data_IF_289531872229
#
_entry.id   IF_289531872229
#
_cell.length_a   1.000
_cell.length_b   1.000
_cell.length_c   1.000
_cell.angle_alpha   90.00
_cell.angle_beta   90.00
_cell.angle_gamma   90.00
#
_symmetry.space_group_name_H-M   'P 1'
#
loop_
_entity.id
_entity.type
_entity.pdbx_description
1 polymer ?
#
# COMPACT_ATOMS: atom_id res chain seq x y z
N UNK A 1 -18.54 6.52 17.74
CA UNK A 1 -19.73 5.56 17.13
C UNK A 1 -20.04 6.70 16.19
N UNK A 2 -20.31 6.89 14.62
CA UNK A 2 -20.78 7.85 13.99
C UNK A 2 -22.17 8.34 14.09
N UNK A 3 -21.89 9.74 13.98
CA UNK A 3 -23.19 10.42 14.49
C UNK A 3 -24.42 10.04 13.76
N UNK A 4 -24.06 10.08 12.72
CA UNK A 4 -25.65 9.79 11.18
C UNK A 4 -26.04 8.55 11.91
N UNK A 5 -25.25 7.56 12.22
CA UNK A 5 -26.39 6.30 13.04
C UNK A 5 -26.84 6.46 14.28
N UNK A 6 -26.90 7.24 14.47
CA UNK A 6 -27.22 7.86 15.91
C UNK A 6 -28.64 8.09 15.38
N UNK A 7 -28.72 8.80 14.93
CA UNK A 7 -29.78 9.37 14.04
C UNK A 7 -30.96 8.76 13.43
N UNK A 8 -30.69 7.43 13.17
CA UNK A 8 -31.17 6.49 12.43
C UNK A 8 -32.49 5.56 13.24
N UNK A 9 -33.53 5.65 12.80
CA UNK A 9 -34.90 5.07 13.29
C UNK A 9 -35.16 3.80 13.90
N UNK A 10 -35.62 3.57 15.16
CA UNK A 10 -35.15 1.82 16.07
C UNK A 10 -33.24 1.81 16.84
N UNK A 11 -33.03 1.63 15.41
CA UNK A 11 -31.12 1.75 16.00
C UNK A 11 -30.49 2.72 16.83
N UNK A 12 -31.26 3.97 16.62
CA UNK A 12 -30.64 5.80 17.16
C UNK A 12 -31.15 5.57 18.61
N UNK A 13 -31.85 4.96 18.94
CA UNK A 13 -32.16 5.52 20.24
C UNK A 13 -31.72 4.00 21.56
N UNK A 14 -31.78 2.99 20.53
CA UNK A 14 -30.62 2.23 21.49
C UNK A 14 -29.15 2.51 21.56
N UNK A 15 -28.78 3.12 20.83
CA UNK A 15 -27.47 3.81 20.66
C UNK A 15 -26.78 4.68 21.43
N UNK A 16 -28.15 5.62 21.36
CA UNK A 16 -27.72 7.04 22.30
C UNK A 16 -27.79 6.06 23.89
N UNK A 17 -28.77 4.99 24.27
CA UNK A 17 -28.55 4.49 25.37
C UNK A 17 -27.72 3.36 25.90
N UNK A 18 -26.39 3.40 25.16
CA UNK A 18 -25.23 3.32 25.13
C UNK A 18 -24.28 4.02 26.11
N UNK A 19 -24.52 5.31 25.60
CA UNK A 19 -23.87 6.67 26.20
C UNK A 19 -22.50 6.46 25.01
N UNK A 20 -22.56 7.24 23.60
CA UNK A 20 -21.54 6.63 23.32
C UNK A 20 -20.68 8.25 22.75
N UNK A 21 -19.99 7.75 22.86
CA UNK A 21 -18.70 9.14 22.27
C UNK A 21 -19.55 9.18 20.59
N UNK A 22 -20.05 10.83 19.97
CA UNK A 22 -20.26 10.72 19.03
C UNK A 22 -19.49 11.36 17.83
N UNK A 23 -19.12 11.10 16.60
CA UNK A 23 -17.72 11.39 15.91
C UNK A 23 -18.43 11.59 14.62
N UNK A 24 -18.33 13.40 13.82
CA UNK A 24 -18.35 13.56 12.85
C UNK A 24 -17.17 12.73 12.01
N UNK A 25 -16.79 12.15 11.25
CA UNK A 25 -15.56 11.53 10.23
C UNK A 25 -15.28 12.74 9.30
N UNK A 26 -16.56 13.67 8.88
CA UNK A 26 -15.93 14.01 7.46
C UNK A 26 -15.55 15.23 7.85
N UNK A 27 -15.32 16.04 8.58
CA UNK A 27 -14.74 17.20 9.65
C UNK A 27 -13.31 17.06 10.24
N UNK A 28 -12.82 17.96 10.33
CA UNK A 28 -11.31 17.82 10.98
C UNK A 28 -11.28 18.08 12.30
N UNK A 29 -12.59 19.33 12.73
CA UNK A 29 -13.08 19.28 13.92
C UNK A 29 -13.56 18.64 14.54
N UNK A 30 -14.74 17.83 13.62
CA UNK A 30 -15.28 16.70 14.28
C UNK A 30 -14.49 15.71 14.74
N UNK A 31 -13.53 15.56 14.13
CA UNK A 31 -12.21 14.48 14.67
C UNK A 31 -11.32 15.19 15.87
N UNK A 32 -11.18 16.03 15.52
CA UNK A 32 -10.28 16.48 16.70
C UNK A 32 -10.93 16.86 18.16
N UNK A 33 -12.62 17.39 18.01
CA UNK A 33 -13.38 17.24 19.38
C UNK A 33 -13.40 15.53 19.99
N UNK A 34 -13.88 14.77 18.79
CA UNK A 34 -13.60 13.50 19.20
C UNK A 34 -12.69 12.44 20.21
N UNK A 35 -12.06 13.06 19.60
CA UNK A 35 -10.39 13.27 20.31
C UNK A 35 -10.33 13.74 21.88
N UNK A 36 -10.62 15.41 22.21
CA UNK A 36 -11.16 15.97 23.19
C UNK A 36 -11.92 15.24 24.19
N UNK A 37 -13.15 14.50 23.93
CA UNK A 37 -14.04 14.28 24.30
C UNK A 37 -13.41 12.67 24.96
N UNK A 38 -12.58 11.77 24.14
CA UNK A 38 -11.97 10.71 24.61
C UNK A 38 -11.15 10.92 26.23
N UNK A 39 -10.33 11.90 25.90
CA UNK A 39 -9.82 12.65 27.00
C UNK A 39 -10.04 12.81 28.55
N UNK A 40 -11.14 13.41 27.81
CA UNK A 40 -12.37 13.92 28.93
C UNK A 40 -13.00 12.54 29.69
N UNK A 41 -13.46 11.67 28.87
CA UNK A 41 -14.31 10.47 29.38
C UNK A 41 -12.92 9.37 30.15
N UNK A 42 -11.62 9.61 29.30
CA UNK A 42 -10.49 8.83 30.33
C UNK A 42 -10.25 9.39 31.99
N UNK A 43 -9.91 11.12 31.68
CA UNK A 43 -9.69 11.24 33.05
C UNK A 43 -10.52 11.27 33.88
N UNK A 44 -11.85 11.37 33.53
CA UNK A 44 -13.46 11.02 35.00
C UNK A 44 -13.10 10.14 35.22
N UNK A 45 -12.95 10.16 36.33
CA UNK A 45 -12.97 8.62 37.48
C UNK A 45 -14.87 7.94 37.62
N UNK A 46 -15.61 8.91 37.21
CA UNK A 46 -16.79 8.90 37.02
C UNK A 46 -17.68 7.70 36.02
N UNK A 47 -17.16 8.43 35.05
CA UNK A 47 -17.25 7.44 33.90
C UNK A 47 -16.71 6.14 34.05
N UNK A 48 -17.36 4.89 33.49
CA UNK A 48 -16.61 2.94 33.37
C UNK A 48 -15.57 3.25 32.16
N UNK A 49 -14.87 2.58 32.24
CA UNK A 49 -14.12 2.35 31.13
C UNK A 49 -14.46 2.02 29.75
N UNK A 50 -13.69 2.63 28.70
CA UNK A 50 -14.30 3.08 27.43
C UNK A 50 -14.14 2.05 26.38
N UNK A 51 -15.47 1.55 26.00
CA UNK A 51 -14.67 0.40 24.72
C UNK A 51 -14.50 1.43 23.72
N UNK A 52 -13.25 0.93 22.99
CA UNK A 52 -12.84 1.50 21.74
C UNK A 52 -12.77 0.34 20.71
N UNK A 53 -13.82 0.05 19.50
CA UNK A 53 -13.21 -0.78 18.52
C UNK A 53 -12.00 -0.45 17.80
N UNK A 54 -10.88 -0.37 17.27
CA UNK A 54 -9.99 0.39 16.74
C UNK A 54 -9.94 -0.25 15.06
N UNK A 55 -10.14 -1.35 15.04
CA UNK A 55 -11.14 -1.35 13.80
C UNK A 55 -12.46 -1.07 13.11
N UNK A 56 -12.84 -0.45 11.83
CA UNK A 56 -14.00 -0.43 11.39
C UNK A 56 -15.24 -1.04 11.41
N UNK A 57 -14.41 -2.38 10.73
CA UNK A 57 -15.34 -3.52 10.50
C UNK A 57 -15.05 -4.52 11.16
N UNK A 58 -16.07 -5.69 10.75
CA UNK A 58 -15.45 -7.36 11.28
C UNK A 58 -14.53 -8.01 10.41
N UNK A 59 -13.53 -8.21 10.46
CA UNK A 59 -12.72 -9.28 9.62
C UNK A 59 -12.59 -10.49 9.28
N UNK A 60 -12.06 -10.93 8.27
CA UNK A 60 -11.92 -12.42 8.64
C UNK A 60 -10.78 -12.67 9.65
N UNK A 61 -11.55 -14.50 10.38
CA UNK A 61 -10.88 -14.74 11.34
C UNK A 61 -8.90 -14.91 10.90
N UNK A 62 -8.81 -14.83 9.41
CA UNK A 62 -7.46 -14.96 9.15
C UNK A 62 -6.47 -13.77 9.70
N UNK A 63 -6.94 -12.63 9.59
CA UNK A 63 -6.00 -11.18 10.19
C UNK A 63 -6.82 -10.63 10.77
N UNK A 64 -5.74 -9.89 11.09
CA UNK A 64 -5.78 -8.41 12.28
C UNK A 64 -5.32 -7.41 11.45
N UNK A 65 -6.68 -6.49 10.96
CA UNK A 65 -6.14 -5.01 10.21
C UNK A 65 -5.76 -4.19 10.93
N UNK A 66 -4.96 -3.41 10.02
CA UNK A 66 -4.57 -1.89 11.21
C UNK A 66 -5.31 -1.07 11.68
N UNK A 67 -4.77 -1.08 13.02
CA UNK A 67 -5.55 -0.38 14.18
C UNK A 67 -5.41 1.23 13.62
N UNK A 68 -6.70 1.85 14.05
CA UNK A 68 -6.20 3.35 14.24
C UNK A 68 -5.96 3.71 14.99
N UNK A 69 -4.94 4.77 15.08
CA UNK A 69 -3.72 5.35 15.92
C UNK A 69 -4.86 5.96 17.01
N UNK A 70 -6.42 6.71 17.00
CA UNK A 70 -7.08 7.71 17.60
C UNK A 70 -6.82 7.11 19.00
N UNK A 71 -7.19 5.55 18.93
CA UNK A 71 -7.43 4.92 20.06
C UNK A 71 -6.34 4.83 21.14
N UNK A 72 -5.18 4.91 20.70
CA UNK A 72 -3.32 4.96 21.49
C UNK A 72 -3.00 6.16 21.33
N UNK A 73 -3.47 7.88 21.11
CA UNK A 73 -3.08 9.01 21.19
C UNK A 73 -2.78 9.57 22.23
N UNK A 74 -3.48 8.93 23.73
CA UNK A 74 -3.49 9.17 24.96
C UNK A 74 -2.50 8.12 25.77
N UNK A 75 -1.88 7.92 25.10
CA UNK A 75 -0.55 7.11 25.57
C UNK A 75 -1.01 6.16 26.95
N UNK A 76 -2.67 5.85 27.25
CA UNK A 76 -2.44 4.96 28.63
C UNK A 76 -3.24 3.47 28.33
N UNK A 77 -2.85 2.63 29.74
CA UNK A 77 -3.18 1.41 29.73
C UNK A 77 -4.32 1.14 28.76
N UNK A 78 -4.04 0.27 27.66
CA UNK A 78 -5.54 -0.37 27.73
C UNK A 78 -5.39 -2.26 27.46
N UNK A 79 -7.04 -2.74 27.62
CA UNK A 79 -7.02 -3.76 27.87
C UNK A 79 -7.50 -4.54 26.49
N UNK A 80 -6.43 -5.06 26.09
CA UNK A 80 -7.26 -6.12 24.94
C UNK A 80 -8.40 -7.34 24.63
N UNK A 81 -9.39 -6.96 24.24
CA UNK A 81 -10.52 -7.76 24.26
C UNK A 81 -10.60 -8.38 22.90
N UNK A 82 -10.48 -10.07 22.48
CA UNK A 82 -10.49 -10.32 21.57
C UNK A 82 -11.88 -10.68 21.02
N UNK A 83 -12.32 -11.21 20.17
CA UNK A 83 -14.27 -11.00 20.02
C UNK A 83 -13.70 -12.57 19.03
N UNK A 84 -14.28 -13.40 19.01
CA UNK A 84 -14.21 -14.50 17.85
C UNK A 84 -15.53 -14.67 17.36
N UNK A 85 -16.10 -15.28 16.06
CA UNK A 85 -17.20 -15.61 15.83
C UNK A 85 -16.98 -17.12 15.21
N UNK A 86 -16.46 -18.23 15.95
CA UNK A 86 -16.43 -19.11 15.53
C UNK A 86 -17.72 -19.85 14.38
N UNK A 87 -17.19 -20.18 12.72
CA UNK A 87 -18.52 -20.64 11.74
C UNK A 87 -17.74 -22.16 11.70
N UNK A 88 -18.97 -22.68 10.79
CA UNK A 88 -18.85 -23.62 9.76
C UNK A 88 -19.36 -23.30 8.33
N UNK A 89 -20.09 -22.88 8.22
CA UNK A 89 -21.26 -22.37 6.77
C UNK A 89 -21.28 -20.92 6.71
N UNK A 90 -21.46 -20.00 7.46
CA UNK A 90 -21.51 -18.75 7.20
C UNK A 90 -20.37 -18.04 8.10
N UNK A 91 -19.71 -17.19 6.88
CA UNK A 91 -18.57 -16.68 7.47
C UNK A 91 -19.26 -15.14 7.81
N UNK A 92 -19.53 -14.51 9.01
CA UNK A 92 -19.80 -13.10 9.51
C UNK A 92 -19.67 -12.07 9.33
N UNK A 93 -18.04 -11.87 8.66
CA UNK A 93 -17.02 -11.05 8.21
C UNK A 93 -17.64 -9.94 7.47
N UNK A 94 -17.56 -9.11 7.74
CA UNK A 94 -18.40 -7.73 7.04
C UNK A 94 -17.05 -6.90 6.39
N UNK A 95 -16.33 -6.93 5.57
CA UNK A 95 -15.18 -6.46 4.64
C UNK A 95 -16.23 -5.96 3.57
N UNK A 96 -15.61 -4.64 3.05
CA UNK A 96 -15.98 -3.74 2.16
C UNK A 96 -16.69 -3.93 0.94
N UNK A 97 -16.61 -5.20 0.69
CA UNK A 97 -16.73 -5.77 -0.85
C UNK A 97 -18.21 -6.71 -0.28
N UNK A 98 -18.79 -6.98 0.41
CA UNK A 98 -19.81 -7.56 1.15
C UNK A 98 -20.84 -6.50 1.30
N UNK A 99 -21.53 -6.75 0.38
CA UNK A 99 -23.14 -6.43 0.78
C UNK A 99 -23.75 -6.53 2.24
N UNK A 100 -24.28 -5.82 2.60
CA UNK A 100 -24.90 -5.70 3.90
C UNK A 100 -26.40 -6.56 3.97
N UNK A 101 -26.98 -6.61 2.80
CA UNK A 101 -28.30 -7.06 2.77
C UNK A 101 -28.58 -8.28 2.70
N UNK A 102 -28.19 -9.07 2.01
CA UNK A 102 -27.29 -10.29 1.77
C UNK A 102 -26.92 -10.89 2.94
N UNK A 103 -26.02 -10.21 3.35
CA UNK A 103 -25.42 -10.58 5.00
C UNK A 103 -26.25 -10.72 5.97
N UNK A 104 -27.13 -9.40 5.71
CA UNK A 104 -28.66 -9.62 7.18
C UNK A 104 -29.43 -10.54 7.15
N UNK A 105 -29.78 -10.90 5.87
CA UNK A 105 -30.69 -12.26 5.56
C UNK A 105 -30.08 -13.74 6.01
N UNK A 106 -28.69 -14.04 5.61
CA UNK A 106 -28.07 -15.11 6.14
C UNK A 106 -27.90 -15.23 7.36
N UNK A 107 -27.45 -14.15 8.58
CA UNK A 107 -27.89 -14.17 9.58
C UNK A 107 -29.04 -14.74 10.27
N UNK A 108 -29.94 -14.09 9.84
CA UNK A 108 -31.70 -14.43 9.73
C UNK A 108 -31.80 -16.22 9.99
N UNK A 109 -30.87 -16.58 8.73
CA UNK A 109 -30.82 -18.17 8.92
C UNK A 109 -30.07 -18.99 9.93
N UNK A 110 -29.42 -18.15 10.48
CA UNK A 110 -28.38 -18.66 11.69
C UNK A 110 -29.02 -18.94 12.97
N UNK A 111 -29.69 -19.80 13.20
CA UNK A 111 -30.26 -20.23 14.37
C UNK A 111 -29.70 -20.16 15.43
N UNK A 112 -28.05 -20.35 15.40
CA UNK A 112 -27.30 -20.03 16.56
C UNK A 112 -26.03 -19.30 16.17
N UNK A 113 -25.89 -18.09 16.87
CA UNK A 113 -24.60 -17.25 16.60
C UNK A 113 -23.76 -17.77 17.66
N UNK A 114 -22.17 -18.20 17.89
CA UNK A 114 -21.45 -18.30 19.04
C UNK A 114 -20.48 -17.05 18.69
N UNK A 115 -20.17 -16.53 19.67
CA UNK A 115 -19.30 -15.41 19.93
C UNK A 115 -18.38 -16.01 21.33
N UNK A 116 -16.94 -15.72 20.76
CA UNK A 116 -16.11 -16.21 22.15
C UNK A 116 -14.92 -15.15 21.89
N UNK A 117 -15.65 -14.43 23.83
CA UNK A 117 -14.91 -13.29 24.18
C UNK A 117 -13.62 -13.55 25.11
N UNK A 118 -12.43 -13.30 24.54
CA UNK A 118 -11.54 -13.67 25.64
C UNK A 118 -10.50 -12.49 25.64
N UNK A 119 -10.26 -11.63 27.05
CA UNK A 119 -9.86 -10.62 27.94
C UNK A 119 -8.01 -11.57 27.86
N UNK A 120 -7.42 -10.57 27.27
CA UNK A 120 -5.64 -10.57 27.41
C UNK A 120 -5.53 -10.06 29.18
N UNK A 121 -4.21 -9.89 29.27
CA UNK A 121 -3.93 -8.59 30.44
C UNK A 121 -3.92 -7.20 29.92
N UNK A 122 -4.19 -6.62 30.71
CA UNK A 122 -3.74 -5.49 30.58
C UNK A 122 -2.38 -4.97 29.97
N UNK A 123 -2.26 -3.93 28.80
CA UNK A 123 -1.37 -3.89 28.00
C UNK A 123 -0.93 -2.38 28.27
N UNK A 124 0.31 -2.19 29.30
CA UNK A 124 0.79 -0.84 29.56
C UNK A 124 1.81 -0.25 28.55
N UNK A 125 1.78 0.61 27.97
CA UNK A 125 2.63 1.58 27.11
C UNK A 125 4.21 1.38 27.40
N UNK A 126 5.23 1.28 26.85
CA UNK A 126 6.59 1.73 27.40
C UNK A 126 6.88 3.27 26.84
N UNK A 127 7.64 4.18 27.78
CA UNK A 127 7.77 5.66 27.41
C UNK A 127 7.94 6.07 25.79
N UNK A 128 8.47 5.17 25.16
CA UNK A 128 8.34 5.37 23.54
C UNK A 128 7.10 5.14 23.05
N UNK A 129 6.21 4.07 23.06
CA UNK A 129 5.08 3.82 22.90
C UNK A 129 3.96 4.74 23.43
N UNK A 130 3.70 5.41 24.43
CA UNK A 130 2.86 6.71 24.77
C UNK A 130 3.71 7.79 23.82
N UNK A 131 4.92 8.00 23.42
CA UNK A 131 5.28 9.57 22.75
C UNK A 131 4.63 8.69 21.23
N UNK A 132 4.41 7.31 20.77
CA UNK A 132 3.86 7.26 19.21
C UNK A 132 2.94 6.58 19.13
N UNK A 133 1.38 6.85 19.01
CA UNK A 133 0.43 6.61 18.79
C UNK A 133 0.49 4.99 18.05
N UNK A 134 1.32 5.53 16.88
CA UNK A 134 1.20 4.49 15.39
C UNK A 134 2.21 2.73 15.90
N UNK A 135 3.08 3.23 16.98
CA UNK A 135 4.31 2.62 17.55
C UNK A 135 2.75 1.33 18.59
N UNK A 136 2.55 1.66 19.38
CA UNK A 136 1.46 1.55 20.32
C UNK A 136 0.62 0.86 19.86
N UNK A 137 -0.17 1.22 18.64
CA UNK A 137 -1.36 0.68 17.99
C UNK A 137 -0.83 -0.63 17.18
N UNK A 138 0.49 -0.81 16.76
CA UNK A 138 0.65 -1.91 16.10
C UNK A 138 1.45 -3.02 17.26
N UNK A 139 2.04 -2.15 18.69
CA UNK A 139 2.42 -3.34 19.08
C UNK A 139 1.21 -4.02 20.00
N UNK A 140 0.14 -3.07 20.26
CA UNK A 140 -1.18 -4.37 21.00
C UNK A 140 -1.79 -4.86 19.99
N UNK A 141 -1.79 -4.52 18.18
CA UNK A 141 -2.25 -5.47 17.41
C UNK A 141 -1.89 -7.04 17.42
N UNK A 142 -0.07 -6.48 17.73
CA UNK A 142 0.34 -7.73 17.62
C UNK A 142 0.56 -8.92 18.60
N UNK A 143 0.45 -8.26 20.09
CA UNK A 143 0.09 -8.99 21.03
C UNK A 143 -1.68 -9.77 21.25
N UNK A 144 -2.63 -9.01 20.50
CA UNK A 144 -4.04 -9.24 19.92
C UNK A 144 -3.56 -10.66 18.67
N UNK A 145 -3.07 -10.59 18.32
CA UNK A 145 -2.39 -11.52 16.99
C UNK A 145 -1.68 -12.60 17.25
N UNK A 146 -0.91 -12.79 18.60
CA UNK A 146 -0.11 -13.95 19.38
C UNK A 146 -0.98 -14.86 19.88
N UNK A 147 -1.94 -13.98 20.36
CA UNK A 147 -3.57 -14.82 20.98
C UNK A 147 -4.22 -15.32 20.39
N UNK A 148 -4.75 -14.61 19.27
CA UNK A 148 -6.16 -15.54 18.16
C UNK A 148 -4.62 -15.92 16.96
N UNK A 149 -4.52 -17.37 16.94
CA UNK A 149 -3.47 -17.49 15.81
C UNK A 149 -3.84 -17.36 14.73
N UNK A 150 -3.46 -16.05 14.21
CA UNK A 150 -3.71 -14.96 13.14
C UNK A 150 -3.12 -14.31 12.73
N UNK A 151 -3.18 -13.91 11.37
CA UNK A 151 -2.17 -13.13 10.82
C UNK A 151 -2.26 -11.57 10.84
N UNK A 152 -1.09 -10.44 10.99
CA UNK A 152 -1.06 -9.07 10.81
C UNK A 152 -1.41 -8.80 9.42
N UNK A 153 -2.67 -7.75 9.17
CA UNK A 153 -2.08 -7.07 7.85
C UNK A 153 -2.30 -5.69 8.07
N UNK A 154 -1.70 -5.03 6.94
CA UNK A 154 -1.19 -3.50 7.17
C UNK A 154 -2.96 -3.44 5.98
N UNK A 155 -4.10 -3.96 5.51
CA UNK A 155 -4.79 -3.37 4.64
C UNK A 155 -5.44 -2.19 5.91
N UNK A 156 -5.95 -1.06 5.39
CA UNK A 156 -7.09 -0.50 6.25
C UNK A 156 -8.89 -0.49 5.60
N UNK A 157 -9.63 -0.33 6.23
CA UNK A 157 -10.99 -0.32 5.61
C UNK A 157 -11.18 0.26 4.44
N UNK A 158 -10.43 2.19 4.60
CA UNK A 158 -10.73 3.22 3.61
C UNK A 158 -10.19 2.56 2.02
N UNK A 159 -9.26 1.83 2.44
CA UNK A 159 -8.05 1.34 0.84
C UNK A 159 -8.59 0.39 0.30
N UNK A 160 -8.93 -0.58 0.80
CA UNK A 160 -10.00 -1.89 0.07
C UNK A 160 -11.72 -1.04 -0.21
N UNK A 161 -11.84 0.18 0.48
CA UNK A 161 -13.40 0.73 -0.06
C UNK A 161 -13.40 1.48 -1.20
N UNK A 162 -11.92 2.38 -1.33
CA UNK A 162 -11.59 2.92 -2.98
C UNK A 162 -11.26 1.89 -3.87
N UNK A 163 -10.53 0.58 -3.69
CA UNK A 163 -10.55 -0.16 -4.81
C UNK A 163 -11.76 -1.29 -5.68
N UNK A 164 -13.16 -0.98 -4.57
CA UNK A 164 -14.13 -1.31 -4.87
C UNK A 164 -15.70 -0.41 -4.98
N UNK A 165 -14.87 0.97 -4.80
CA UNK A 165 -14.99 2.15 -5.73
C UNK A 165 -14.91 2.73 -7.12
N UNK A 166 -14.16 2.20 -7.12
CA UNK A 166 -13.40 2.16 -8.83
C UNK A 166 -14.57 1.19 -9.74
N UNK A 167 -14.69 1.48 -10.90
CA UNK A 167 -15.51 0.85 -11.77
C UNK A 167 -15.00 -0.51 -12.55
N UNK A 168 -13.67 -1.05 -10.88
CA UNK A 168 -13.47 -2.50 -11.24
C UNK A 168 -13.56 -3.20 -10.28
N UNK A 169 -14.99 -2.90 -9.18
CA UNK A 169 -14.41 -3.44 -8.40
C UNK A 169 -14.56 -4.84 -8.15
N UNK A 170 -15.15 -5.22 -9.23
CA UNK A 170 -15.38 -7.34 -8.57
C UNK A 170 -14.03 -7.97 -8.94
N UNK A 171 -13.35 -7.39 -9.86
CA UNK A 171 -11.63 -7.86 -10.17
C UNK A 171 -10.90 -7.25 -8.96
N UNK A 172 -10.85 -5.95 -8.62
CA UNK A 172 -10.30 -5.65 -7.28
C UNK A 172 -10.66 -6.67 -6.16
N UNK A 173 -11.71 -6.67 -5.93
CA UNK A 173 -12.29 -7.97 -4.90
C UNK A 173 -11.36 -8.66 -4.37
N UNK A 174 -11.60 -9.76 -6.04
CA UNK A 174 -11.31 -11.08 -6.12
C UNK A 174 -9.84 -10.89 -5.81
N UNK A 175 -8.65 -10.73 -6.59
CA UNK A 175 -7.77 -10.63 -7.28
C UNK A 175 -6.95 -9.69 -6.17
N UNK A 176 -6.94 -8.29 -6.53
CA UNK A 176 -5.86 -7.21 -5.58
C UNK A 176 -6.09 -7.22 -4.23
N UNK A 177 -7.29 -7.11 -3.60
CA UNK A 177 -7.32 -6.93 -2.38
C UNK A 177 -6.75 -7.84 -1.58
N UNK A 178 -6.48 -9.43 -1.69
CA UNK A 178 -6.08 -10.38 -1.08
C UNK A 178 -4.46 -10.19 -0.82
N UNK A 179 -4.00 -9.93 -1.81
CA UNK A 179 -2.37 -9.66 -1.93
C UNK A 179 -1.82 -8.39 -1.72
N UNK A 180 -2.35 -7.29 -1.69
CA UNK A 180 -1.82 -5.64 -1.56
C UNK A 180 -1.90 -5.09 -0.74
N UNK A 181 -1.07 -4.41 0.46
CA UNK A 181 -1.20 -4.14 1.58
C UNK A 181 -1.62 -2.58 1.17
N UNK A 182 -3.08 -1.82 0.81
CA UNK A 182 -3.44 -1.17 -0.29
C UNK A 182 -2.82 0.46 0.48
N UNK A 183 -3.01 0.78 2.05
CA UNK A 183 -2.57 1.66 2.64
C UNK A 183 -1.47 2.33 2.39
N UNK A 184 -0.30 1.59 2.22
CA UNK A 184 1.19 1.88 1.50
C UNK A 184 0.94 2.69 0.17
N UNK A 185 0.27 1.83 -0.74
CA UNK A 185 -0.32 2.48 -1.94
C UNK A 185 -0.58 3.71 -2.40
N UNK A 186 -1.81 4.39 -1.46
CA UNK A 186 -2.08 5.51 -1.56
C UNK A 186 -1.06 6.43 -1.06
N UNK A 187 -0.11 6.29 0.06
CA UNK A 187 0.95 7.20 0.67
C UNK A 187 2.18 7.22 -0.13
N UNK A 188 2.18 6.34 -0.69
CA UNK A 188 3.56 6.31 -1.99
C UNK A 188 3.31 6.80 -3.47
N UNK A 189 1.88 6.87 -3.65
CA UNK A 189 1.49 7.43 -5.44
C UNK A 189 1.29 8.57 -5.64
N UNK A 190 0.65 9.13 -3.86
CA UNK A 190 -0.01 10.83 -4.52
C UNK A 190 -0.94 10.87 -5.39
N UNK A 191 -1.76 9.84 -6.16
CA UNK A 191 -2.68 9.95 -7.21
C UNK A 191 -4.20 9.96 -6.52
N UNK A 192 -4.79 10.54 -7.51
CA UNK A 192 -6.40 11.28 -7.35
C UNK A 192 -6.95 9.63 -7.29
N UNK A 193 -8.58 9.60 -7.03
CA UNK A 193 -9.12 8.43 -6.99
C UNK A 193 -8.99 8.13 -9.07
N UNK A 194 -9.42 8.95 -9.83
CA UNK A 194 -9.82 8.87 -10.85
C UNK A 194 -8.63 7.85 -11.93
N UNK A 195 -7.06 8.52 -11.39
CA UNK A 195 -6.21 7.39 -11.75
C UNK A 195 -5.81 6.35 -11.01
N UNK A 196 -6.16 5.99 -10.20
CA UNK A 196 -6.07 4.62 -9.83
C UNK A 196 -7.01 3.68 -9.96
N UNK A 197 -8.59 4.14 -10.29
CA UNK A 197 -9.65 3.50 -11.25
C UNK A 197 -8.50 3.33 -12.61
N UNK A 198 -8.56 4.09 -13.66
CA UNK A 198 -7.32 3.59 -14.68
C UNK A 198 -6.62 2.83 -14.20
N UNK A 199 -5.33 2.91 -13.58
CA UNK A 199 -5.07 1.69 -13.20
C UNK A 199 -5.21 0.36 -12.88
N UNK A 200 -5.97 0.18 -12.44
CA UNK A 200 -6.83 -0.97 -11.68
C UNK A 200 -7.37 -1.27 -13.04
N UNK A 201 -8.09 -0.59 -13.93
CA UNK A 201 -8.50 -1.17 -15.49
C UNK A 201 -7.65 -1.50 -15.82
N UNK A 202 -6.70 -0.98 -16.13
CA UNK A 202 -5.47 -1.22 -16.76
C UNK A 202 -4.69 -2.41 -16.33
N UNK A 203 -4.34 -2.60 -15.08
CA UNK A 203 -3.83 -4.51 -14.35
C UNK A 203 -5.10 -5.41 -14.79
N UNK A 204 -6.37 -5.21 -14.87
CA UNK A 204 -7.15 -5.57 -15.07
C UNK A 204 -7.57 -6.59 -16.35
N UNK A 205 -6.76 -5.39 -17.60
CA UNK A 205 -6.84 -5.83 -18.45
C UNK A 205 -5.33 -6.14 -19.44
N UNK A 206 -4.18 -6.32 -18.62
CA UNK A 206 -2.83 -7.13 -18.80
C UNK A 206 -3.05 -8.21 -18.06
N UNK A 207 -3.92 -8.52 -16.81
CA UNK A 207 -3.77 -10.08 -16.40
C UNK A 207 -4.83 -10.58 -16.87
N UNK A 208 -3.78 -11.69 -17.77
CA UNK A 208 -5.22 -12.21 -18.88
C UNK A 208 -6.02 -13.46 -18.00
N UNK A 209 -4.62 -14.11 -17.13
CA UNK A 209 -5.19 -15.72 -16.13
C UNK A 209 -6.09 -14.91 -15.05
N UNK A 210 -6.50 -13.73 -15.01
CA UNK A 210 -7.10 -13.42 -13.79
C UNK A 210 -6.56 -13.83 -12.32
N UNK A 211 -5.08 -13.90 -12.15
CA UNK A 211 -4.61 -14.59 -10.70
C UNK A 211 -4.83 -13.70 -10.19
N UNK A 212 -4.36 -12.13 -10.29
CA UNK A 212 -4.25 -11.04 -9.48
C UNK A 212 -2.81 -10.46 -9.42
N UNK A 213 -1.65 -11.04 -10.03
CA UNK A 213 -1.02 -10.68 -10.47
C UNK A 213 -0.61 -10.71 -11.70
N UNK A 214 0.51 -9.70 -12.53
CA UNK A 214 0.84 -9.76 -13.76
C UNK A 214 2.23 -10.84 -14.21
N UNK A 215 1.75 -11.63 -14.43
CA UNK A 215 3.23 -12.50 -15.11
C UNK A 215 4.13 -12.12 -16.37
N UNK A 216 4.86 -13.04 -16.65
CA UNK A 216 6.03 -12.38 -17.88
C UNK A 216 5.18 -12.71 -18.95
N UNK A 217 4.02 -13.50 -18.93
CA UNK A 217 3.19 -13.90 -20.35
C UNK A 217 2.49 -13.10 -20.56
N UNK A 218 1.68 -12.27 -19.78
CA UNK A 218 0.77 -11.03 -19.29
C UNK A 218 1.31 -10.09 -19.57
N UNK A 219 2.46 -9.75 -19.19
CA UNK A 219 2.95 -8.35 -19.81
C UNK A 219 3.42 -8.68 -21.41
N UNK A 220 3.78 -9.50 -21.92
CA UNK A 220 4.13 -10.12 -23.69
C UNK A 220 3.17 -9.70 -24.15
N UNK A 221 1.75 -10.04 -23.51
CA UNK A 221 0.53 -9.75 -24.57
C UNK A 221 0.40 -8.45 -24.62
N UNK A 222 0.61 -7.21 -23.84
CA UNK A 222 0.90 -5.64 -23.82
C UNK A 222 1.41 -5.78 -25.26
N UNK A 223 2.53 -6.34 -25.58
CA UNK A 223 3.64 -5.42 -26.46
C UNK A 223 3.91 -6.11 -28.26
N UNK A 224 2.44 -6.86 -28.51
CA UNK A 224 2.62 -8.17 -29.40
C UNK A 224 3.08 -7.60 -30.64
N UNK A 225 3.16 -6.18 -30.92
CA UNK A 225 3.56 -5.28 -32.27
C UNK A 225 4.84 -5.43 -32.62
N UNK A 226 5.96 -6.35 -31.85
CA UNK A 226 7.21 -5.73 -32.11
C UNK A 226 8.11 -6.89 -31.67
N UNK A 227 8.02 -8.28 -32.05
CA UNK A 227 8.49 -9.88 -31.43
C UNK A 227 10.26 -9.63 -30.73
N UNK A 228 11.35 -9.18 -31.65
CA UNK A 228 12.74 -9.16 -31.12
C UNK A 228 13.37 -8.05 -30.27
N UNK A 229 12.71 -6.78 -30.62
CA UNK A 229 13.01 -5.96 -29.47
C UNK A 229 12.48 -6.06 -28.37
N UNK A 230 11.15 -6.20 -28.03
CA UNK A 230 10.28 -6.70 -27.30
C UNK A 230 10.48 -7.52 -26.08
N UNK A 231 10.74 -8.64 -26.33
CA UNK A 231 10.98 -9.51 -25.59
C UNK A 231 12.42 -9.45 -24.40
N UNK A 232 13.52 -8.54 -24.81
CA UNK A 232 14.68 -7.93 -23.80
C UNK A 232 13.81 -6.87 -23.08
N UNK A 233 12.96 -6.24 -23.58
CA UNK A 233 12.47 -5.02 -22.50
C UNK A 233 11.67 -5.29 -21.63
N UNK A 234 10.26 -6.39 -22.15
CA UNK A 234 10.05 -6.83 -21.21
C UNK A 234 10.49 -7.34 -20.06
N UNK A 235 11.19 -8.71 -20.16
CA UNK A 235 12.10 -9.40 -18.84
C UNK A 235 12.62 -7.80 -18.20
N UNK A 236 13.45 -7.36 -19.04
CA UNK A 236 13.94 -6.44 -18.14
C UNK A 236 12.64 -5.19 -17.18
N UNK A 237 11.86 -4.70 -17.75
CA UNK A 237 10.71 -3.83 -17.39
C UNK A 237 9.98 -4.78 -15.99
N UNK A 238 10.11 -6.02 -16.16
CA UNK A 238 9.54 -6.98 -15.16
C UNK A 238 9.90 -7.13 -14.29
N UNK A 239 11.59 -7.42 -14.33
CA UNK A 239 12.28 -7.86 -13.51
C UNK A 239 12.67 -6.36 -12.49
N UNK A 240 12.64 -5.24 -13.23
CA UNK A 240 12.29 -3.97 -12.71
C UNK A 240 11.27 -3.76 -11.70
N UNK A 241 9.47 -4.28 -11.65
CA UNK A 241 8.73 -4.16 -10.75
C UNK A 241 8.74 -5.34 -9.90
N UNK A 242 9.08 -6.47 -10.24
CA UNK A 242 9.03 -7.58 -9.56
C UNK A 242 9.79 -7.50 -8.42
N UNK A 243 10.07 -6.33 -7.66
CA UNK A 243 10.96 -6.09 -6.52
C UNK A 243 11.25 -7.54 -5.15
N UNK A 244 10.31 -8.18 -5.11
CA UNK A 244 10.89 -9.36 -4.56
C UNK A 244 11.25 -10.93 -5.05
N UNK A 245 11.48 -10.45 -6.87
CA UNK A 245 11.64 -11.47 -7.34
C UNK A 245 10.79 -13.07 -7.44
N UNK A 246 9.95 -12.78 -7.56
CA UNK A 246 8.88 -13.46 -7.18
C UNK A 246 8.25 -14.48 -8.46
N UNK A 247 8.99 -13.84 -9.35
CA UNK A 247 8.43 -14.08 -10.94
C UNK A 247 6.80 -13.53 -11.38
N UNK A 248 6.25 -12.24 -10.34
CA UNK A 248 4.90 -11.97 -10.88
C UNK A 248 4.62 -10.75 -9.98
N UNK A 249 4.46 -9.53 -10.91
CA UNK A 249 4.44 -8.16 -10.43
C UNK A 249 3.14 -7.94 -9.69
N UNK A 250 3.30 -7.76 -8.73
CA UNK A 250 1.23 -7.88 -7.74
C UNK A 250 1.06 -6.50 -8.19
N UNK A 251 -0.21 -6.05 -7.82
CA UNK A 251 -0.77 -4.37 -7.73
C UNK A 251 0.25 -3.63 -6.93
N UNK A 252 0.37 -3.78 -6.41
CA UNK A 252 1.20 -3.11 -5.18
C UNK A 252 2.48 -2.12 -5.88
N UNK A 253 3.61 -3.68 -6.47
CA UNK A 253 4.91 -3.75 -7.32
C UNK A 253 4.47 -2.65 -7.83
N UNK A 254 3.43 -2.71 -9.40
CA UNK A 254 3.11 -1.57 -10.06
C UNK A 254 2.60 -0.83 -9.97
N UNK A 255 1.92 -0.19 -8.87
CA UNK A 255 1.68 1.30 -8.03
C UNK A 255 3.05 2.18 -7.37
N UNK A 256 4.32 1.08 -6.80
CA UNK A 256 5.28 1.43 -6.50
C UNK A 256 5.95 1.93 -7.77
N UNK A 257 6.25 1.33 -8.55
CA UNK A 257 6.66 1.05 -10.39
C UNK A 257 6.43 2.78 -11.17
N UNK A 258 4.42 3.00 -10.99
CA UNK A 258 4.47 4.16 -11.22
C UNK A 258 4.48 5.33 -11.22
N UNK A 259 4.14 4.96 -9.51
CA UNK A 259 4.38 6.40 -8.59
C UNK A 259 5.85 6.50 -8.79
N UNK A 260 6.89 6.34 -8.71
CA UNK A 260 8.18 6.82 -9.29
C UNK A 260 8.37 7.62 -10.81
N UNK A 261 7.20 7.78 -11.74
CA UNK A 261 7.34 8.14 -13.00
C UNK A 261 6.47 9.16 -13.00
N UNK A 262 5.81 9.37 -11.60
CA UNK A 262 4.71 10.50 -11.58
C UNK A 262 5.43 11.97 -11.29
N UNK A 263 5.74 12.49 -12.07
CA UNK A 263 6.51 14.03 -12.60
C UNK A 263 5.89 14.62 -11.34
N UNK A 264 6.18 15.76 -10.54
CA UNK A 264 5.01 16.20 -9.70
C UNK A 264 4.77 17.64 -10.72
N UNK A 265 3.38 18.22 -9.85
CA UNK A 265 2.73 19.38 -10.68
C UNK A 265 3.70 20.27 -11.26
N UNK A 266 4.00 20.99 -11.61
CA UNK A 266 4.86 22.18 -11.87
C UNK A 266 5.27 23.19 -11.12
N UNK A 267 4.25 23.15 -9.82
CA UNK A 267 4.54 24.17 -8.45
C UNK A 267 4.83 23.22 -7.48
N UNK A 268 5.20 22.21 -7.27
CA UNK A 268 5.51 21.53 -5.68
C UNK A 268 6.41 21.05 -5.34
N UNK A 269 7.39 20.55 -6.38
CA UNK A 269 8.67 20.53 -6.31
C UNK A 269 10.06 20.84 -7.11
N UNK A 270 10.72 20.87 -6.83
CA UNK A 270 12.29 21.29 -8.37
C UNK A 270 12.30 20.61 -8.52
N UNK A 271 13.03 20.25 -10.16
CA UNK A 271 13.14 19.30 -10.96
C UNK A 271 13.93 18.54 -10.53
N UNK A 272 15.06 18.96 -10.03
CA UNK A 272 16.14 18.54 -9.15
C UNK A 272 15.65 17.22 -8.57
N UNK A 273 14.70 17.41 -7.19
CA UNK A 273 14.26 16.37 -6.57
C UNK A 273 13.68 15.48 -7.38
N UNK A 274 13.18 15.35 -8.78
CA UNK A 274 12.27 14.11 -9.52
C UNK A 274 13.34 13.87 -9.83
N UNK A 275 14.34 14.05 -10.56
CA UNK A 275 15.70 13.36 -11.02
C UNK A 275 16.41 12.84 -9.68
N UNK A 276 16.66 13.45 -9.02
CA UNK A 276 17.34 12.78 -7.81
C UNK A 276 16.46 11.11 -7.37
N UNK A 277 15.04 11.46 -7.05
CA UNK A 277 14.50 10.10 -6.98
C UNK A 277 14.30 8.95 -7.88
N UNK A 278 14.32 9.83 -9.43
CA UNK A 278 14.15 8.35 -10.78
C UNK A 278 15.78 8.08 -10.64
N UNK A 279 16.82 8.55 -10.43
CA UNK A 279 18.07 8.49 -10.47
C UNK A 279 18.39 7.04 -9.34
N UNK A 280 17.71 7.54 -7.75
CA UNK A 280 17.79 6.62 -6.80
C UNK A 280 16.92 5.30 -7.06
N UNK A 281 15.88 5.56 -7.97
CA UNK A 281 15.05 4.42 -8.08
C UNK A 281 15.94 3.74 -9.22
N UNK A 282 16.28 4.33 -10.26
CA UNK A 282 17.15 3.42 -10.96
C UNK A 282 18.43 2.49 -10.64
N UNK A 283 19.02 3.27 -9.85
CA UNK A 283 19.99 2.72 -9.19
C UNK A 283 19.97 1.23 -8.36
N UNK A 284 18.72 1.17 -7.48
CA UNK A 284 17.91 0.16 -6.44
C UNK A 284 17.49 -0.57 -7.81
N UNK A 285 16.83 -0.71 -8.70
CA UNK A 285 16.48 -1.53 -10.14
C UNK A 285 18.01 -2.51 -10.13
N UNK A 286 19.19 -2.17 -10.37
CA UNK A 286 20.17 -2.93 -10.92
C UNK A 286 21.26 -3.51 -9.51
N UNK A 287 20.71 -2.89 -8.83
CA UNK A 287 21.51 -3.43 -7.40
C UNK A 287 20.99 -5.02 -6.78
N UNK A 288 20.97 -5.69 -7.91
CA UNK A 288 19.96 -6.86 -7.68
C UNK A 288 20.65 -7.68 -6.35
N UNK A 289 21.62 -7.24 -5.49
CA UNK A 289 21.59 -8.01 -4.39
C UNK A 289 21.51 -7.05 -3.08
N UNK A 290 20.93 -6.17 -3.84
CA UNK A 290 20.40 -4.64 -1.99
C UNK A 290 21.58 -4.28 -1.40
N UNK A 291 22.93 -4.56 -2.15
CA UNK A 291 24.15 -4.07 -1.55
C UNK A 291 24.15 -2.36 -0.92
N UNK A 292 23.66 -1.72 -1.51
CA UNK A 292 23.34 -0.18 -1.71
C UNK A 292 24.16 0.18 -2.27
N UNK A 293 25.64 -0.86 -3.75
CA UNK A 293 26.50 -0.27 -4.17
C UNK A 293 26.23 -0.83 -5.52
N UNK A 294 26.61 -0.37 -7.06
CA UNK A 294 26.52 -0.86 -7.76
C UNK A 294 27.79 -1.77 -8.33
N UNK A 295 28.16 -3.35 -8.48
CA UNK A 295 29.15 -3.58 -8.92
C UNK A 295 29.38 -3.30 -10.25
N UNK A 296 30.68 -3.50 -10.64
CA UNK A 296 31.36 -3.13 -11.95
C UNK A 296 30.19 -3.64 -13.02
N UNK A 297 30.12 -5.15 -12.52
CA UNK A 297 29.34 -6.12 -13.57
C UNK A 297 27.71 -5.65 -13.83
N UNK A 298 27.05 -5.05 -12.87
CA UNK A 298 25.74 -4.39 -12.69
C UNK A 298 25.81 -3.20 -13.56
N UNK A 299 27.07 -1.65 -13.45
CA UNK A 299 27.25 -0.93 -13.63
C UNK A 299 27.59 -0.99 -14.96
N UNK A 300 27.93 -2.01 -15.60
CA UNK A 300 28.00 -1.90 -17.21
C UNK A 300 27.29 -2.48 -18.07
N UNK A 301 26.25 -3.32 -16.95
CA UNK A 301 24.94 -3.99 -17.60
C UNK A 301 23.89 -3.24 -17.72
N UNK A 302 23.63 -1.99 -16.83
CA UNK A 302 23.06 -1.26 -16.81
C UNK A 302 23.29 -0.09 -17.72
N UNK A 303 24.51 0.55 -18.02
CA UNK A 303 25.13 1.25 -19.09
C UNK A 303 25.08 0.89 -20.31
N UNK A 304 25.65 -0.27 -20.36
CA UNK A 304 25.05 -1.28 -22.00
C UNK A 304 23.76 -1.04 -22.22
N UNK A 305 22.75 -1.14 -21.22
CA UNK A 305 21.11 -1.59 -21.68
C UNK A 305 20.91 -0.10 -21.60
N UNK A 306 21.30 1.23 -20.97
CA UNK A 306 20.62 1.93 -21.46
C UNK A 306 21.12 3.18 -22.79
N UNK A 307 22.22 2.43 -23.49
CA UNK A 307 22.70 3.19 -24.36
C UNK A 307 23.08 2.66 -25.61
N UNK A 308 22.72 1.33 -25.83
CA UNK A 308 22.54 0.40 -26.80
C UNK A 308 21.43 0.78 -28.05
N UNK A 309 20.73 1.62 -28.12
CA UNK A 309 19.97 2.24 -29.17
C UNK A 309 20.39 3.37 -29.96
N UNK A 310 21.89 3.89 -30.02
CA UNK A 310 22.43 4.82 -30.65
C UNK A 310 23.80 4.45 -31.13
N UNK A 311 24.06 3.29 -31.02
CA UNK A 311 25.09 2.62 -31.96
C UNK A 311 26.12 2.76 -32.05
N UNK A 312 26.79 3.44 -30.93
CA UNK A 312 28.02 4.58 -30.83
C UNK A 312 29.50 4.03 -29.94
N UNK A 313 28.82 2.77 -28.85
CA UNK A 313 30.03 2.15 -27.95
C UNK A 313 29.92 0.89 -27.89
N UNK A 314 30.21 0.18 -28.67
CA UNK A 314 30.76 -0.87 -28.40
C UNK A 314 32.22 -0.80 -27.83
N UNK A 315 33.05 0.32 -27.59
CA UNK A 315 34.17 0.53 -26.98
C UNK A 315 34.53 0.30 -25.53
N UNK A 316 34.25 -1.02 -25.21
CA UNK A 316 34.60 -1.37 -23.61
C UNK A 316 35.75 -0.72 -23.22
N UNK A 317 36.52 0.26 -23.07
CA UNK A 317 37.79 1.37 -23.63
C UNK A 317 36.94 2.49 -22.79
N UNK A 318 35.92 2.95 -23.94
CA UNK A 318 35.14 4.58 -23.73
C UNK A 318 34.40 4.03 -22.19
N UNK A 319 33.40 2.87 -21.78
CA UNK A 319 32.72 2.56 -21.24
C UNK A 319 33.65 2.91 -19.54
N UNK A 320 34.54 1.89 -19.61
CA UNK A 320 35.42 1.64 -18.54
C UNK A 320 36.24 3.18 -18.00
N UNK A 321 36.46 4.24 -19.36
CA UNK A 321 37.55 6.00 -18.71
C UNK A 321 35.53 6.24 -18.26
N UNK A 322 34.62 6.12 -18.36
CA UNK A 322 33.44 7.11 -17.93
C UNK A 322 33.23 6.18 -16.46
N UNK A 323 33.37 4.61 -16.41
CA UNK A 323 32.82 4.10 -15.10
C UNK A 323 34.20 4.62 -14.04
N UNK A 324 35.02 4.65 -14.51
CA UNK A 324 36.35 5.23 -13.77
C UNK A 324 36.42 6.61 -13.80
N UNK A 325 35.75 7.66 -14.21
CA UNK A 325 35.84 8.91 -14.18
C UNK A 325 35.11 9.14 -12.51
N UNK A 326 34.01 8.05 -12.52
CA UNK A 326 32.76 8.66 -11.53
C UNK A 326 32.64 7.93 -10.15
N UNK A 327 33.35 6.49 -10.56
CA UNK A 327 34.00 5.54 -9.32
C UNK A 327 35.10 6.14 -8.72
N UNK A 328 34.96 6.56 -7.57
CA UNK A 328 36.60 7.32 -6.88
C UNK A 328 37.06 6.27 -5.31
N UNK A 329 36.44 5.13 -4.89
CA UNK A 329 36.67 4.67 -3.95
C UNK A 329 36.54 3.24 -4.39
N UNK A 330 36.21 2.84 -5.82
CA UNK A 330 35.77 1.13 -6.44
C UNK A 330 34.68 0.26 -6.13
N UNK A 331 33.64 1.00 -5.29
CA UNK A 331 32.29 0.95 -5.34
C UNK A 331 31.80 2.05 -5.94
N UNK A 332 30.49 1.71 -6.64
CA UNK A 332 29.72 2.56 -7.26
C UNK A 332 28.55 2.94 -6.43
N UNK A 333 27.98 4.20 -5.72
CA UNK A 333 27.49 4.29 -4.70
C UNK A 333 26.33 5.24 -5.40
N UNK A 334 24.99 4.91 -4.62
CA UNK A 334 23.79 5.68 -5.17
C UNK A 334 24.39 7.54 -5.14
N UNK A 335 25.24 7.93 -4.47
CA UNK A 335 25.54 8.81 -4.62
C UNK A 335 26.53 9.38 -5.64
N UNK A 336 27.11 8.60 -6.04
CA UNK A 336 27.77 8.53 -7.85
C UNK A 336 27.01 8.45 -9.33
N UNK A 337 26.23 8.03 -8.77
CA UNK A 337 25.15 7.42 -9.44
C UNK A 337 24.06 8.59 -10.15
N UNK A 338 23.75 9.54 -8.90
CA UNK A 338 23.22 10.18 -9.18
C UNK A 338 24.01 11.47 -9.69
N UNK A 339 25.30 11.67 -9.65
CA UNK A 339 26.28 12.70 -10.11
C UNK A 339 26.40 12.44 -11.85
N UNK A 340 26.35 10.78 -11.69
CA UNK A 340 26.39 10.28 -13.52
C UNK A 340 25.18 11.03 -13.80
N UNK A 341 24.08 11.01 -13.62
CA UNK A 341 22.84 11.11 -13.96
C UNK A 341 23.06 12.99 -14.24
N UNK A 342 23.16 13.52 -13.60
CA UNK A 342 23.26 14.69 -13.65
C UNK A 342 24.32 15.71 -14.83
N UNK A 343 25.50 14.97 -14.98
CA UNK A 343 26.19 15.01 -16.10
C UNK A 343 25.68 14.18 -17.34
N UNK A 344 24.98 12.83 -17.45
CA UNK A 344 24.37 12.23 -18.34
C UNK A 344 22.97 12.20 -17.98
N UNK A 345 22.02 13.43 -18.19
CA UNK A 345 20.58 13.28 -18.05
C UNK A 345 19.83 12.42 -18.79
N UNK A 346 20.39 12.23 -20.22
CA UNK A 346 20.21 11.25 -21.05
C UNK A 346 19.92 9.51 -20.49
N UNK A 347 20.78 9.23 -20.20
CA UNK A 347 20.11 7.81 -18.98
C UNK A 347 19.01 7.67 -18.10
N UNK A 348 18.57 8.84 -17.66
CA UNK A 348 17.09 8.81 -16.80
C UNK A 348 15.90 9.21 -17.95
N UNK A 349 16.14 9.58 -19.20
CA UNK A 349 15.08 10.38 -19.94
C UNK A 349 14.51 8.65 -21.14
N UNK A 350 15.45 7.76 -21.05
CA UNK A 350 15.33 6.71 -21.88
C UNK A 350 14.63 5.44 -20.77
N UNK A 351 14.64 5.91 -19.48
CA UNK A 351 13.89 5.07 -18.45
C UNK A 351 12.56 5.91 -18.16
N UNK A 352 12.59 6.94 -18.22
CA UNK A 352 11.14 7.79 -18.47
C UNK A 352 10.43 7.46 -19.65
N UNK A 353 10.89 7.35 -20.78
CA UNK A 353 10.66 7.49 -21.97
C UNK A 353 9.95 5.41 -22.15
N UNK A 354 10.47 4.74 -21.28
CA UNK A 354 10.47 2.97 -21.59
C UNK A 354 8.73 3.15 -20.72
N UNK A 355 8.97 3.85 -19.17
CA UNK A 355 8.02 3.89 -18.54
C UNK A 355 6.80 4.57 -18.56
N UNK A 356 6.77 5.53 -19.89
CA UNK A 356 5.89 6.54 -20.17
C UNK A 356 4.41 5.79 -21.04
N UNK A 357 5.34 4.29 -21.62
CA UNK A 357 4.03 3.34 -22.03
C UNK A 357 2.91 3.25 -21.34
N UNK A 358 2.80 2.88 -20.00
CA UNK A 358 1.88 2.85 -19.16
C UNK A 358 1.45 4.06 -18.97
N UNK A 359 1.86 5.09 -18.83
CA UNK A 359 1.32 6.68 -19.25
C UNK A 359 0.26 6.65 -19.96
N UNK A 360 0.88 6.30 -21.24
CA UNK A 360 -0.03 6.38 -22.23
C UNK A 360 -1.55 5.64 -22.21
N UNK A 361 -1.07 4.66 -21.75
CA UNK A 361 -2.28 3.46 -21.72
C UNK A 361 -3.07 4.05 -20.12
N UNK A 362 -2.63 5.07 -19.17
CA UNK A 362 -3.40 5.05 -18.18
C UNK A 362 -4.42 6.61 -18.47
N UNK A 363 -4.07 7.21 -19.48
CA UNK A 363 -5.23 8.44 -20.16
C UNK A 363 -4.78 9.55 -19.35
N UNK A 364 -3.25 9.62 -18.95
CA UNK A 364 -2.72 10.95 -18.72
C UNK A 364 -2.44 12.12 -19.66
N UNK A 365 -3.19 12.93 -20.20
CA UNK A 365 -2.68 14.07 -21.01
C UNK A 365 -1.50 14.60 -20.69
N UNK A 366 -0.66 14.64 -21.85
CA UNK A 366 0.69 14.95 -21.76
C UNK A 366 1.02 16.52 -21.17
#
# INVERSE_FOLDING_TARGET
MMKEVADLPLIGPVIRSLDPILIERRSELGRKKALDDIHEHMVNPAFPPLVIFPQGMTCSQQFITKFKKGAFAEGVPVQPVLLRYPYKHLDISWFPSVNVIPLFFRHLCQFRMYLEVTFLEPYVPTPEEAKNPDLYAENVRQAMAAALPTKCTNHAFEDVRLLLQAGVGEYARQHIVNHTTVGEVYKLMHLSHDEIESLVRHFASIDTDHDGRISLTDLQTLFDECPLFVQRYETMLFDLLDADQNGRIDFRELCIGLSSLNQPKKDESPAEEYRDRLARFVFTLYDADNSGLLSRLELVAMLKQLRSTSGLYDDQTALDQLVAAFDLDGAFSVHEFIRLTEHHPELLDQVVERLAVFKSATGGKA
#
